data_IF_625428496473
#
_entry.id   IF_625428496473
#
_cell.length_a   1.000
_cell.length_b   1.000
_cell.length_c   1.000
_cell.angle_alpha   90.00
_cell.angle_beta   90.00
_cell.angle_gamma   90.00
#
_symmetry.space_group_name_H-M   'P 1'
#
loop_
_entity.id
_entity.type
_entity.pdbx_description
1 polymer ?
#
# COMPACT_ATOMS: atom_id res chain seq x y z
N UNK A 1 12.81 24.21 28.57
CA UNK A 1 13.91 23.16 28.12
C UNK A 1 12.97 22.04 28.81
N UNK A 2 11.83 21.57 29.08
CA UNK A 2 11.01 20.87 29.69
C UNK A 2 10.21 20.06 28.86
N UNK A 3 10.37 19.78 27.27
CA UNK A 3 10.05 18.76 26.48
C UNK A 3 10.62 17.67 25.74
N UNK A 4 11.83 17.14 26.30
CA UNK A 4 12.39 16.45 25.76
C UNK A 4 12.57 15.42 26.33
N UNK A 5 12.36 14.84 27.50
CA UNK A 5 12.28 13.99 28.80
C UNK A 5 11.50 12.79 28.08
N UNK A 6 10.51 12.84 26.92
CA UNK A 6 9.68 11.68 26.56
C UNK A 6 10.43 11.17 25.06
N UNK A 7 11.31 12.02 25.21
CA UNK A 7 11.61 11.76 23.54
C UNK A 7 12.84 10.84 23.37
N UNK A 8 13.87 11.15 24.73
CA UNK A 8 14.76 10.24 25.02
C UNK A 8 14.75 8.28 24.92
N UNK A 9 13.71 8.11 25.87
CA UNK A 9 12.66 6.63 25.57
C UNK A 9 12.84 5.92 24.08
N UNK A 10 12.26 6.88 23.30
CA UNK A 10 11.61 7.03 21.87
C UNK A 10 13.13 6.71 20.95
N UNK A 11 14.60 7.16 21.46
CA UNK A 11 16.08 7.31 20.86
C UNK A 11 16.46 5.60 20.53
N UNK A 12 16.02 5.01 21.84
CA UNK A 12 16.40 4.13 21.86
C UNK A 12 15.93 3.00 21.64
N UNK A 13 14.99 3.09 21.18
CA UNK A 13 13.82 1.84 19.97
C UNK A 13 13.88 1.55 18.92
N UNK A 14 14.73 3.38 18.05
CA UNK A 14 15.02 3.09 16.84
C UNK A 14 16.58 2.89 16.53
N UNK A 15 17.05 2.06 17.36
CA UNK A 15 18.46 2.01 17.27
C UNK A 15 18.72 0.33 17.60
N UNK A 16 19.59 -0.06 17.11
CA UNK A 16 19.97 -2.05 17.05
C UNK A 16 20.82 -2.21 18.18
N UNK A 17 21.33 -2.89 18.58
CA UNK A 17 22.53 -3.63 19.37
C UNK A 17 24.36 -2.97 19.20
N UNK A 18 24.07 -2.62 17.58
CA UNK A 18 25.20 -2.49 17.27
C UNK A 18 25.06 -0.90 16.63
N UNK A 19 24.19 0.13 17.26
CA UNK A 19 24.45 1.32 17.39
C UNK A 19 23.89 1.61 15.75
N UNK A 20 23.19 1.07 14.58
CA UNK A 20 22.91 0.95 13.41
C UNK A 20 20.92 1.99 13.70
N UNK A 21 20.97 2.96 12.80
CA UNK A 21 19.38 3.18 12.96
C UNK A 21 18.44 2.77 12.12
N UNK A 22 17.21 1.71 13.22
CA UNK A 22 16.39 1.04 12.18
C UNK A 22 14.89 1.18 12.18
N UNK A 23 15.10 2.42 12.68
CA UNK A 23 13.78 3.34 12.72
C UNK A 23 14.00 4.71 12.87
N UNK A 24 12.94 5.61 12.97
CA UNK A 24 12.56 7.03 12.87
C UNK A 24 10.83 6.74 13.82
N UNK A 25 10.75 7.02 15.08
CA UNK A 25 9.69 7.27 16.28
C UNK A 25 9.02 8.12 15.16
N UNK A 26 7.25 8.23 15.22
CA UNK A 26 6.39 9.31 14.74
C UNK A 26 5.55 9.07 15.24
N UNK A 27 4.55 8.24 16.15
CA UNK A 27 3.96 8.65 16.69
C UNK A 27 3.60 7.31 17.78
N UNK A 28 2.68 7.46 19.01
CA UNK A 28 2.17 6.42 20.01
C UNK A 28 0.52 6.58 19.64
N UNK A 29 0.08 5.11 20.54
CA UNK A 29 -0.90 5.05 20.24
C UNK A 29 -1.30 5.79 21.62
N UNK A 30 -2.20 6.64 21.78
CA UNK A 30 -3.13 7.20 22.63
C UNK A 30 -4.88 6.25 22.79
N UNK A 31 -5.42 6.34 24.05
CA UNK A 31 -6.64 6.23 24.29
C UNK A 31 -7.63 6.92 24.05
N UNK A 32 -9.04 7.07 23.65
CA UNK A 32 -9.58 7.81 23.26
C UNK A 32 -10.21 9.26 24.48
N UNK A 33 -11.18 9.05 25.51
CA UNK A 33 -11.09 10.43 26.23
C UNK A 33 -9.82 10.43 27.57
N UNK A 34 -8.87 8.98 27.69
CA UNK A 34 -8.00 9.20 28.69
C UNK A 34 -6.47 9.46 27.97
N UNK A 35 -5.74 10.67 27.52
CA UNK A 35 -4.64 11.46 27.06
C UNK A 35 -3.23 10.45 27.74
N UNK A 36 -3.88 9.32 27.62
CA UNK A 36 -2.33 8.07 27.90
C UNK A 36 -1.90 7.30 27.19
N UNK A 37 -0.56 7.50 27.05
CA UNK A 37 0.01 6.27 26.23
C UNK A 37 -0.67 4.68 26.33
N UNK A 38 -0.49 4.07 25.63
CA UNK A 38 -1.32 2.88 25.44
C UNK A 38 0.25 1.78 25.74
N UNK A 39 1.32 2.07 25.68
CA UNK A 39 2.40 1.26 25.52
C UNK A 39 3.07 0.59 24.38
N UNK A 40 1.97 1.54 23.03
CA UNK A 40 2.15 1.40 21.54
C UNK A 40 2.54 2.13 20.86
N UNK A 41 4.27 2.44 20.11
CA UNK A 41 4.75 3.18 19.16
C UNK A 41 4.83 2.20 18.26
N UNK A 42 4.65 3.34 17.26
CA UNK A 42 4.68 3.54 15.37
C UNK A 42 5.84 4.30 15.03
N UNK A 43 7.16 3.33 14.26
CA UNK A 43 8.32 3.79 13.87
C UNK A 43 8.23 4.08 12.28
N UNK A 44 8.90 4.71 11.70
CA UNK A 44 9.03 4.76 10.41
C UNK A 44 10.41 3.57 10.17
N UNK A 45 10.46 2.64 9.29
CA UNK A 45 11.99 2.08 8.78
C UNK A 45 12.58 2.54 8.32
N UNK A 46 14.13 2.54 9.12
CA UNK A 46 15.30 3.65 8.31
C UNK A 46 15.46 3.03 6.53
N UNK A 47 14.80 2.12 6.72
CA UNK A 47 15.43 1.79 4.68
C UNK A 47 14.42 2.51 4.01
N UNK A 48 13.06 2.87 4.71
CA UNK A 48 11.86 4.07 3.82
C UNK A 48 12.58 5.28 3.91
N UNK A 49 13.11 5.62 5.26
CA UNK A 49 13.24 7.02 5.40
C UNK A 49 14.70 7.16 4.55
N UNK A 50 15.59 6.29 4.59
CA UNK A 50 16.72 6.89 3.63
C UNK A 50 16.02 6.54 2.14
N UNK A 51 15.67 6.10 1.70
CA UNK A 51 15.01 6.29 0.11
C UNK A 51 14.45 7.49 0.44
N UNK A 52 13.46 8.29 1.28
CA UNK A 52 12.71 9.22 1.03
C UNK A 52 13.66 10.35 1.33
N UNK A 53 14.51 10.11 1.67
CA UNK A 53 15.50 11.30 2.05
C UNK A 53 16.14 11.15 0.84
N UNK A 54 16.86 10.39 0.45
CA UNK A 54 17.59 10.44 -1.20
C UNK A 54 16.20 11.32 -2.00
N UNK A 55 15.46 10.77 -2.08
CA UNK A 55 14.65 11.44 -3.09
C UNK A 55 14.13 13.22 -2.66
N UNK A 56 14.20 13.88 -1.64
CA UNK A 56 14.10 14.56 -1.34
C UNK A 56 15.39 15.61 -1.62
N UNK A 57 16.89 15.00 -1.05
CA UNK A 57 18.13 15.83 -1.40
C UNK A 57 18.26 15.73 -3.08
N UNK A 58 17.30 14.77 -3.91
CA UNK A 58 18.18 14.82 -5.17
C UNK A 58 16.72 15.58 -6.17
N UNK A 59 15.84 15.58 -5.77
CA UNK A 59 14.64 16.11 -6.80
C UNK A 59 13.97 17.24 -5.71
N UNK A 60 14.11 17.42 -4.95
CA UNK A 60 12.96 18.44 -3.63
C UNK A 60 11.94 17.60 -3.81
N UNK A 61 11.55 16.55 -4.28
CA UNK A 61 10.30 16.04 -3.71
C UNK A 61 10.07 14.44 -3.27
N UNK A 62 8.81 13.85 -3.19
CA UNK A 62 8.79 12.23 -2.88
C UNK A 62 8.32 11.77 -3.83
N UNK A 63 8.69 11.07 -5.00
CA UNK A 63 7.77 10.76 -5.58
C UNK A 63 7.74 9.36 -5.71
N UNK A 64 6.55 9.02 -5.18
CA UNK A 64 5.65 7.43 -5.11
C UNK A 64 5.39 6.78 -6.69
N UNK A 65 5.29 5.72 -6.65
CA UNK A 65 4.68 4.84 -7.71
C UNK A 65 3.67 4.03 -8.13
N UNK A 66 2.49 3.99 -8.53
CA UNK A 66 1.43 3.92 -8.96
C UNK A 66 1.02 2.81 -9.51
N UNK A 67 0.57 1.69 -9.04
CA UNK A 67 -0.26 0.48 -9.95
C UNK A 67 -1.75 0.69 -10.56
N UNK A 68 -2.39 1.61 -9.86
CA UNK A 68 -4.04 2.05 -10.38
C UNK A 68 -4.84 0.86 -10.36
N UNK A 69 -4.98 -0.20 -8.86
CA UNK A 69 -5.91 -1.03 -8.71
C UNK A 69 -6.34 -0.43 -7.50
N UNK A 70 -7.91 -0.91 -7.35
CA UNK A 70 -8.66 -0.63 -6.25
C UNK A 70 -8.45 -2.29 -5.86
N UNK A 71 -8.04 -2.17 -4.18
CA UNK A 71 -7.82 -3.37 -3.70
C UNK A 71 -8.69 -3.53 -2.34
N UNK A 72 -9.19 -5.26 -2.12
CA UNK A 72 -9.50 -5.15 -0.78
C UNK A 72 -8.81 -6.36 -0.19
N UNK A 73 -8.70 -6.40 1.31
CA UNK A 73 -8.16 -7.63 1.60
C UNK A 73 -9.03 -8.95 1.47
N UNK A 74 -8.15 -10.19 1.71
CA UNK A 74 -8.66 -10.91 1.07
C UNK A 74 -9.36 -11.65 2.61
N UNK A 75 -10.18 -11.94 2.76
CA UNK A 75 -11.12 -12.59 3.92
C UNK A 75 -11.32 -14.12 3.47
N UNK A 76 -11.40 -14.77 4.61
CA UNK A 76 -11.87 -16.20 4.36
C UNK A 76 -13.00 -16.50 3.84
N UNK A 77 -14.06 -15.81 3.78
CA UNK A 77 -15.09 -16.09 2.98
C UNK A 77 -15.05 -16.10 0.78
N UNK A 78 -13.93 -14.80 0.66
CA UNK A 78 -14.08 -14.32 -0.59
C UNK A 78 -12.90 -15.05 -0.53
N UNK A 79 -11.91 -15.68 0.03
CA UNK A 79 -10.83 -16.93 -0.34
C UNK A 79 -11.78 -18.51 -1.13
N UNK A 80 -12.59 -18.63 -0.24
CA UNK A 80 -13.05 -19.63 -0.44
C UNK A 80 -14.08 -19.54 -1.79
N UNK A 81 -14.58 -18.85 -1.97
CA UNK A 81 -15.13 -18.43 -3.41
C UNK A 81 -14.60 -18.44 -4.31
N UNK A 82 -13.16 -18.17 -4.50
CA UNK A 82 -12.35 -17.75 -5.22
C UNK A 82 -11.40 -18.66 -5.47
N UNK A 83 -12.11 -19.99 -5.01
CA UNK A 83 -11.20 -21.34 -4.59
C UNK A 83 -9.77 -21.18 -4.32
N UNK A 84 -9.23 -20.30 -3.64
CA UNK A 84 -7.80 -19.73 -3.41
C UNK A 84 -7.47 -20.39 -2.07
N UNK A 85 -6.56 -21.28 -1.85
CA UNK A 85 -5.81 -21.92 -0.67
C UNK A 85 -5.30 -21.43 0.04
N UNK A 86 -4.81 -19.77 -0.19
CA UNK A 86 -4.19 -18.58 0.46
C UNK A 86 -4.92 -18.07 0.76
N UNK A 87 -4.65 -17.35 1.99
CA UNK A 87 -5.49 -16.07 2.98
C UNK A 87 -4.53 -14.95 3.03
N UNK A 88 -3.38 -15.23 2.43
CA UNK A 88 -2.64 -13.75 2.15
C UNK A 88 -2.65 -13.28 0.62
N UNK A 89 -2.47 -11.72 0.04
CA UNK A 89 -2.88 -11.77 -0.96
C UNK A 89 -3.43 -10.52 -0.75
N UNK A 90 -3.81 -9.66 -1.80
CA UNK A 90 -4.73 -8.55 -2.03
C UNK A 90 -5.30 -8.51 -2.81
N UNK A 91 -6.19 -8.47 -2.72
CA UNK A 91 -7.65 -8.84 -4.20
C UNK A 91 -7.91 -7.80 -4.93
N UNK A 92 -8.24 -7.58 -6.21
CA UNK A 92 -8.02 -6.61 -7.09
C UNK A 92 -9.75 -6.60 -6.96
N UNK A 93 -10.19 -5.64 -6.53
CA UNK A 93 -11.62 -5.11 -6.96
C UNK A 93 -12.20 -4.69 -7.58
N UNK A 94 -10.96 -4.03 -8.70
CA UNK A 94 -11.37 -3.14 -9.68
C UNK A 94 -10.11 -2.50 -10.27
N UNK A 95 -10.04 -1.95 -11.10
CA UNK A 95 -8.78 -1.80 -12.19
C UNK A 95 -9.15 -0.50 -13.02
N UNK A 96 -7.95 0.59 -12.80
CA UNK A 96 -8.48 1.63 -13.06
C UNK A 96 -8.09 1.90 -14.41
N UNK A 97 -8.98 2.46 -15.29
CA UNK A 97 -8.66 2.67 -16.89
C UNK A 97 -7.63 4.00 -17.34
N UNK A 98 -7.12 3.39 -18.40
CA UNK A 98 -5.40 3.53 -18.29
C UNK A 98 -4.41 3.52 -17.55
N UNK A 99 -4.24 2.60 -16.76
CA UNK A 99 -3.27 2.50 -15.59
C UNK A 99 -2.31 1.73 -16.13
N UNK A 100 -1.23 1.33 -15.40
CA UNK A 100 -0.39 0.49 -15.65
C UNK A 100 -0.94 -1.00 -15.66
N UNK A 101 -1.99 -1.20 -14.76
CA UNK A 101 -2.38 -2.65 -14.21
C UNK A 101 -3.15 -3.16 -15.22
N UNK A 102 -4.04 -1.81 -15.66
CA UNK A 102 -4.76 -2.35 -17.04
C UNK A 102 -4.09 -2.96 -18.24
N UNK A 103 -2.86 -1.79 -18.62
CA UNK A 103 -1.95 -2.46 -19.78
C UNK A 103 -1.21 -3.63 -19.45
N UNK A 104 -0.93 -3.84 -18.04
CA UNK A 104 0.14 -5.02 -18.12
C UNK A 104 -1.71 -6.69 -18.37
N UNK A 105 -2.28 -6.05 -18.03
CA UNK A 105 -3.52 -7.40 -18.52
C UNK A 105 -4.33 -7.83 -16.84
N UNK A 106 -4.02 -7.02 -15.97
CA UNK A 106 -4.35 -7.29 -14.40
C UNK A 106 -5.90 -7.15 -14.42
N UNK A 107 -6.42 -8.26 -13.99
CA UNK A 107 -7.78 -8.00 -13.85
C UNK A 107 -8.57 -7.91 -12.63
N UNK A 108 -9.69 -7.52 -12.40
CA UNK A 108 -11.19 -7.55 -11.34
C UNK A 108 -10.68 -8.96 -10.92
N UNK A 109 -10.69 -9.27 -9.67
CA UNK A 109 -11.23 -10.60 -9.16
C UNK A 109 -9.54 -11.17 -9.08
N UNK A 110 -8.49 -10.84 -9.66
CA UNK A 110 -7.46 -11.42 -9.16
C UNK A 110 -6.61 -11.02 -8.16
N UNK A 111 -5.98 -12.15 -7.53
CA UNK A 111 -5.62 -12.00 -6.08
C UNK A 111 -3.93 -11.69 -6.16
N UNK A 112 -3.43 -10.68 -5.85
CA UNK A 112 -1.82 -10.06 -5.92
C UNK A 112 -1.44 -11.20 -4.73
N UNK A 113 -0.31 -12.21 -5.14
CA UNK A 113 0.38 -12.74 -3.68
C UNK A 113 1.72 -12.39 -3.92
N UNK A 114 2.48 -11.88 -4.68
CA UNK A 114 3.55 -11.41 -4.49
C UNK A 114 4.00 -10.67 -5.55
N UNK A 115 4.75 -9.79 -5.05
CA UNK A 115 5.59 -8.44 -6.06
C UNK A 115 7.53 -8.63 -6.29
N UNK A 116 7.79 -8.55 -7.16
CA UNK A 116 9.21 -8.44 -7.06
C UNK A 116 10.28 -9.65 -6.51
N UNK A 117 9.51 -10.71 -6.06
CA UNK A 117 9.85 -11.68 -5.21
C UNK A 117 9.45 -11.85 -3.68
N UNK A 118 8.80 -10.57 -3.50
CA UNK A 118 8.44 -10.07 -1.64
C UNK A 118 6.91 -11.05 -2.14
N UNK A 119 6.81 -11.66 -0.80
CA UNK A 119 5.30 -11.83 -0.41
C UNK A 119 4.31 -10.82 -0.12
N UNK A 120 3.34 -11.14 -0.40
CA UNK A 120 2.17 -9.95 0.11
C UNK A 120 1.31 -10.56 0.47
N UNK A 121 1.13 -10.08 2.01
CA UNK A 121 0.39 -10.94 3.14
C UNK A 121 -1.05 -9.94 3.32
N UNK A 122 -0.97 -8.61 2.86
CA UNK A 122 -2.41 -7.87 3.01
C UNK A 122 -2.36 -6.31 1.72
N UNK A 123 -3.41 -5.57 1.69
CA UNK A 123 -3.60 -4.47 1.22
C UNK A 123 -2.61 -3.43 1.17
N UNK A 124 -2.12 -3.36 3.12
CA UNK A 124 -1.47 -2.13 3.60
C UNK A 124 0.07 -2.99 2.78
N UNK A 125 0.21 -4.30 3.29
CA UNK A 125 1.58 -4.83 2.72
C UNK A 125 1.94 -4.11 1.04
N UNK A 126 0.96 -4.66 0.54
CA UNK A 126 0.98 -4.04 -1.41
C UNK A 126 1.18 -2.45 -1.31
N UNK A 127 0.38 -1.69 -0.63
CA UNK A 127 0.67 -0.43 -0.61
C UNK A 127 1.77 0.07 -0.70
N UNK A 128 2.15 -0.29 0.33
CA UNK A 128 3.92 -0.31 1.07
C UNK A 128 4.60 -0.20 -0.33
N UNK A 129 4.58 -1.48 -0.73
CA UNK A 129 6.05 -2.44 -1.69
C UNK A 129 5.71 -1.65 -2.90
N UNK A 130 4.49 -1.21 -3.27
CA UNK A 130 4.35 -0.47 -4.81
C UNK A 130 4.56 1.05 -4.46
N UNK A 131 4.12 1.75 -3.16
CA UNK A 131 4.31 3.00 -3.54
C UNK A 131 6.38 3.31 -3.33
N UNK A 132 6.69 2.29 -2.65
CA UNK A 132 9.02 2.28 -2.26
C UNK A 132 9.15 1.75 -3.61
N UNK A 133 8.63 1.66 -4.64
CA UNK A 133 9.11 0.86 -6.33
C UNK A 133 9.29 2.22 -6.74
N UNK A 134 10.66 2.09 -8.03
CA UNK A 134 10.74 3.08 -8.57
C UNK A 134 9.76 3.42 -10.09
N UNK A 135 9.17 4.44 -9.63
CA UNK A 135 8.64 4.74 -11.16
C UNK A 135 8.84 4.21 -12.54
N UNK A 136 8.07 4.42 -13.71
CA UNK A 136 9.28 3.63 -14.44
C UNK A 136 9.81 1.76 -14.63
N UNK A 137 9.70 1.87 -13.18
CA UNK A 137 10.61 0.03 -13.53
C UNK A 137 9.47 -0.62 -13.90
N UNK A 138 9.97 -1.84 -14.68
CA UNK A 138 9.09 -2.93 -14.67
C UNK A 138 8.90 -4.14 -14.04
N UNK A 139 8.04 -4.35 -13.38
CA UNK A 139 7.95 -5.21 -12.27
C UNK A 139 7.30 -6.34 -12.24
N UNK A 140 7.53 -7.53 -11.88
CA UNK A 140 6.97 -8.82 -11.94
C UNK A 140 5.90 -9.02 -10.55
N UNK A 141 4.81 -9.14 -10.80
CA UNK A 141 3.58 -9.34 -10.15
C UNK A 141 2.66 -10.70 -9.92
N UNK A 142 2.74 -11.37 -9.19
CA UNK A 142 2.41 -12.85 -9.31
C UNK A 142 1.23 -12.72 -8.27
N UNK A 143 -0.03 -12.95 -9.74
CA UNK A 143 -1.37 -13.01 -9.21
C UNK A 143 -1.57 -14.78 -9.23
N UNK A 144 -2.95 -14.71 -8.77
CA UNK A 144 -4.04 -15.60 -8.72
C UNK A 144 -5.34 -15.47 -9.38
N UNK A 145 -5.58 -16.38 -10.73
CA UNK A 145 -6.71 -15.71 -11.55
C UNK A 145 -7.25 -17.08 -11.71
N UNK A 146 -8.44 -17.29 -11.37
CA UNK A 146 -9.22 -18.58 -11.70
C UNK A 146 -8.67 -19.77 -10.82
N UNK A 147 -8.50 -19.78 -9.69
CA UNK A 147 -7.71 -20.46 -8.74
C UNK A 147 -5.82 -21.09 -9.75
N UNK A 148 -5.50 -19.86 -10.86
CA UNK A 148 -4.61 -20.64 -10.94
C UNK A 148 -3.10 -19.52 -10.88
N UNK A 149 -1.91 -19.52 -10.52
CA UNK A 149 -1.24 -18.61 -10.60
C UNK A 149 -0.66 -17.93 -12.15
N UNK A 150 -0.48 -17.10 -11.99
CA UNK A 150 -0.10 -16.27 -13.61
C UNK A 150 0.84 -15.34 -12.68
N UNK A 151 1.83 -15.12 -13.55
CA UNK A 151 2.62 -13.85 -13.45
C UNK A 151 2.63 -12.51 -14.64
N UNK A 152 2.71 -11.73 -14.07
CA UNK A 152 2.32 -10.43 -15.20
C UNK A 152 3.38 -9.49 -14.73
N UNK A 153 4.03 -8.62 -15.82
CA UNK A 153 4.91 -7.42 -15.90
C UNK A 153 4.19 -6.55 -15.94
N UNK A 154 4.49 -5.79 -15.01
CA UNK A 154 3.79 -3.88 -14.77
C UNK A 154 4.93 -3.37 -14.71
N UNK A 155 4.89 -2.31 -15.40
CA UNK A 155 6.07 -1.32 -16.04
C UNK A 155 5.06 0.00 -14.58
N UNK A 156 5.36 0.76 -13.85
CA UNK A 156 4.77 1.09 -12.70
C UNK A 156 4.96 2.75 -13.05
N UNK A 157 3.74 3.77 -13.10
CA UNK A 157 3.67 4.94 -13.34
C UNK A 157 3.69 5.64 -11.71
N UNK A 158 4.01 7.11 -12.11
CA UNK A 158 4.37 8.26 -10.94
C UNK A 158 2.58 8.15 -10.68
N UNK A 159 2.33 8.63 -9.53
CA UNK A 159 1.14 8.95 -8.52
C UNK A 159 0.68 9.84 -9.14
N UNK A 160 -0.46 9.83 -10.10
CA UNK A 160 -0.92 11.41 -10.51
C UNK A 160 -1.46 12.82 -9.08
N UNK A 161 -1.21 13.50 -9.59
CA UNK A 161 -1.76 14.76 -8.56
C UNK A 161 -2.94 14.93 -7.57
N UNK A 162 -4.15 14.46 -8.44
CA UNK A 162 -5.11 13.87 -8.19
C UNK A 162 -5.92 12.50 -8.35
N UNK A 163 -5.33 11.79 -7.38
CA UNK A 163 -5.32 9.88 -7.76
C UNK A 163 -7.52 9.77 -7.86
N UNK A 164 -7.83 10.51 -7.19
CA UNK A 164 -9.17 10.72 -6.71
C UNK A 164 -10.16 10.88 -8.16
N UNK A 165 -9.63 11.95 -8.98
CA UNK A 165 -10.43 11.71 -10.20
C UNK A 165 -10.49 11.15 -11.27
N UNK A 166 -9.59 9.55 -10.95
CA UNK A 166 -10.11 8.13 -11.60
C UNK A 166 -11.24 7.46 -10.82
N UNK A 167 -11.42 7.87 -9.40
CA UNK A 167 -12.18 6.54 -8.61
C UNK A 167 -13.79 7.19 -8.99
N UNK A 168 -13.36 8.45 -9.07
CA UNK A 168 -15.00 9.66 -8.77
C UNK A 168 -15.58 9.72 -10.46
N UNK A 169 -14.84 8.93 -11.85
CA UNK A 169 -16.14 9.16 -12.71
C UNK A 169 -16.86 7.48 -12.85
N UNK A 170 -16.06 6.73 -12.12
CA UNK A 170 -16.73 5.56 -12.47
C UNK A 170 -17.99 5.70 -11.28
N UNK A 171 -18.23 6.30 -10.15
CA UNK A 171 -19.22 6.56 -9.89
C UNK A 171 -20.53 7.64 -10.07
N UNK A 172 -20.00 8.30 -11.06
CA UNK A 172 -20.90 9.13 -11.81
C UNK A 172 -21.64 8.17 -12.81
N UNK A 173 -21.32 6.81 -13.54
CA UNK A 173 -22.13 6.07 -14.47
C UNK A 173 -23.11 5.03 -13.78
N UNK A 174 -23.22 5.00 -12.69
CA UNK A 174 -23.61 3.57 -11.97
C UNK A 174 -25.39 4.47 -11.17
N UNK A 175 -25.73 5.53 -11.19
CA UNK A 175 -26.72 6.43 -10.97
C UNK A 175 -27.44 6.24 -11.67
N UNK A 176 -27.42 5.56 -12.57
CA UNK A 176 -29.07 5.54 -13.70
C UNK A 176 -30.02 4.29 -13.93
N UNK A 177 -29.70 4.45 -12.62
CA UNK A 177 -31.10 3.39 -11.87
C UNK A 177 -32.52 4.15 -11.83
N UNK A 178 -33.47 4.52 -12.47
CA UNK A 178 -34.11 5.72 -12.87
C UNK A 178 -35.32 5.39 -12.00
N UNK A 179 -34.93 5.21 -10.53
CA UNK A 179 -36.35 5.61 -9.45
C UNK A 179 -36.40 6.84 -8.77
N UNK A 180 -36.99 7.31 -9.56
CA UNK A 180 -37.79 8.80 -8.97
C UNK A 180 -38.78 8.09 -7.82
N UNK A 181 -38.31 8.66 -6.70
CA UNK A 181 -39.05 8.57 -5.42
C UNK A 181 -40.42 9.59 -5.24
N UNK A 182 -41.26 9.40 -6.17
CA UNK A 182 -42.71 10.41 -5.74
C UNK A 182 -43.08 10.78 -4.02
#
# INVERSE_FOLDING_TARGET
FMGLVGSEMCIRDSLNMDGELIGINTAIATGGYEKGNRGVGFAIPSSMANRIMSDLIDKGYVTRSWLGVIIQDLDSETADALDIDTRNGALIADVVKDSPAEAAGIQEGDVIIEFNGKSIANTANLKNVVSLSTPESTNRVKVIRDGAPKTVKVTLQELPENPNQFVSRERATTNDFGLQLK
#
